data_IF_821342149698
#
_entry.id   IF_821342149698
#
_cell.length_a   1.000
_cell.length_b   1.000
_cell.length_c   1.000
_cell.angle_alpha   90.00
_cell.angle_beta   90.00
_cell.angle_gamma   90.00
#
_symmetry.space_group_name_H-M   'P 1'
#
loop_
_entity.id
_entity.type
_entity.pdbx_description
1 polymer ?
#
# COMPACT_ATOMS: atom_id res chain seq x y z
N UNK A 1 -42.09 -26.28 -55.09
CA UNK A 1 -42.33 -26.54 -53.62
C UNK A 1 -41.96 -25.99 -53.05
N UNK A 2 -41.32 -24.89 -51.86
CA UNK A 2 -40.75 -24.64 -51.09
C UNK A 2 -40.54 -25.30 -49.97
N UNK A 3 -39.23 -26.17 -49.45
CA UNK A 3 -39.52 -27.28 -48.61
C UNK A 3 -39.81 -26.01 -46.90
N UNK A 4 -40.92 -26.55 -46.73
CA UNK A 4 -41.01 -25.56 -45.98
C UNK A 4 -40.51 -26.14 -44.00
N UNK A 5 -39.85 -27.19 -44.27
CA UNK A 5 -39.82 -27.85 -42.82
C UNK A 5 -37.82 -27.59 -42.96
N UNK A 6 -37.04 -27.44 -44.44
CA UNK A 6 -36.12 -26.51 -44.38
C UNK A 6 -36.24 -24.77 -44.20
N UNK A 7 -37.26 -24.26 -44.50
CA UNK A 7 -37.57 -23.01 -43.52
C UNK A 7 -37.53 -22.72 -41.95
N UNK A 8 -38.13 -23.30 -41.63
CA UNK A 8 -38.44 -24.03 -39.76
C UNK A 8 -37.26 -24.14 -39.89
N UNK A 9 -36.36 -24.81 -39.98
CA UNK A 9 -35.42 -25.38 -39.29
C UNK A 9 -34.21 -24.23 -39.33
N UNK A 10 -34.46 -23.48 -40.46
CA UNK A 10 -33.54 -22.45 -40.47
C UNK A 10 -33.75 -21.06 -39.34
N UNK A 11 -34.95 -21.11 -39.78
CA UNK A 11 -35.40 -19.81 -38.61
C UNK A 11 -35.13 -20.39 -36.85
N UNK A 12 -35.37 -21.56 -36.89
CA UNK A 12 -34.93 -21.97 -35.59
C UNK A 12 -33.53 -21.64 -35.37
N UNK A 13 -32.58 -22.23 -36.59
CA UNK A 13 -30.94 -22.02 -36.34
C UNK A 13 -30.44 -20.42 -36.64
N UNK A 14 -31.67 -19.57 -36.88
CA UNK A 14 -31.69 -17.73 -36.58
C UNK A 14 -31.60 -17.63 -35.14
N UNK A 15 -32.89 -17.70 -34.94
CA UNK A 15 -33.02 -18.07 -32.77
C UNK A 15 -32.33 -18.33 -32.23
N UNK A 16 -31.68 -19.31 -32.65
CA UNK A 16 -30.38 -20.43 -31.49
C UNK A 16 -29.51 -19.43 -31.43
N UNK A 17 -28.91 -18.97 -33.08
CA UNK A 17 -27.87 -17.88 -32.98
C UNK A 17 -28.01 -16.63 -32.66
N UNK A 18 -28.95 -16.21 -32.77
CA UNK A 18 -29.38 -14.97 -31.67
C UNK A 18 -29.36 -14.78 -30.23
N UNK A 19 -29.98 -16.26 -29.77
CA UNK A 19 -30.05 -16.27 -28.16
C UNK A 19 -28.36 -16.16 -27.55
N UNK A 20 -27.47 -17.44 -28.45
CA UNK A 20 -26.72 -17.57 -27.57
C UNK A 20 -25.27 -16.07 -28.03
N UNK A 21 -25.65 -15.30 -29.22
CA UNK A 21 -25.11 -13.79 -29.04
C UNK A 21 -25.34 -12.84 -28.42
N UNK A 22 -26.65 -12.95 -27.50
CA UNK A 22 -27.05 -12.13 -26.95
C UNK A 22 -26.73 -12.69 -25.13
N UNK A 23 -26.67 -13.92 -25.11
CA UNK A 23 -26.03 -14.57 -23.86
C UNK A 23 -24.37 -14.15 -23.65
N UNK A 24 -23.71 -14.23 -24.95
CA UNK A 24 -22.67 -14.11 -24.83
C UNK A 24 -22.12 -12.40 -24.94
N UNK A 25 -22.99 -11.50 -25.19
CA UNK A 25 -22.43 -10.48 -25.17
C UNK A 25 -22.98 -9.77 -23.22
N UNK A 26 -24.19 -10.63 -22.85
CA UNK A 26 -24.44 -10.19 -21.84
C UNK A 26 -23.26 -10.96 -20.86
N UNK A 27 -22.78 -11.91 -20.94
CA UNK A 27 -21.15 -12.72 -20.19
C UNK A 27 -19.88 -11.72 -20.39
N UNK A 28 -19.77 -11.30 -21.19
CA UNK A 28 -18.89 -9.80 -22.04
C UNK A 28 -19.29 -9.03 -21.41
N UNK A 29 -20.08 -8.15 -21.28
CA UNK A 29 -20.64 -6.53 -20.33
C UNK A 29 -20.71 -7.44 -18.91
N UNK A 30 -20.59 -8.31 -18.38
CA UNK A 30 -20.76 -8.81 -16.93
C UNK A 30 -19.51 -8.70 -16.77
N UNK A 31 -18.29 -9.39 -17.26
CA UNK A 31 -17.01 -10.01 -17.39
C UNK A 31 -16.22 -8.55 -17.58
N UNK A 32 -16.31 -7.52 -18.59
CA UNK A 32 -15.78 -6.41 -18.16
C UNK A 32 -15.70 -5.36 -17.01
N UNK A 33 -17.11 -5.69 -16.33
CA UNK A 33 -17.81 -4.48 -15.65
C UNK A 33 -17.08 -5.43 -13.91
N UNK A 34 -16.89 -6.53 -14.14
CA UNK A 34 -16.48 -7.38 -12.78
C UNK A 34 -15.12 -7.34 -12.69
N UNK A 35 -14.12 -7.26 -13.40
CA UNK A 35 -12.96 -6.68 -13.95
C UNK A 35 -12.36 -5.34 -13.64
N UNK A 36 -13.20 -4.48 -14.38
CA UNK A 36 -13.09 -3.19 -13.88
C UNK A 36 -13.25 -2.48 -12.51
N UNK A 37 -14.23 -3.16 -12.05
CA UNK A 37 -14.38 -2.86 -10.30
C UNK A 37 -13.12 -3.57 -9.23
N UNK A 38 -12.69 -4.48 -10.11
CA UNK A 38 -11.92 -5.53 -9.24
C UNK A 38 -10.38 -4.81 -9.28
N UNK A 39 -10.11 -4.15 -10.51
CA UNK A 39 -8.92 -3.98 -10.84
C UNK A 39 -8.97 -2.66 -10.08
N UNK A 40 -9.59 -1.64 -9.93
CA UNK A 40 -10.55 -0.70 -9.41
C UNK A 40 -9.73 -0.97 -7.88
N UNK A 41 -11.00 -1.22 -7.25
CA UNK A 41 -10.00 -1.87 -5.86
C UNK A 41 -8.97 -1.87 -5.86
N UNK A 42 -8.09 -2.94 -6.70
CA UNK A 42 -6.75 -3.39 -6.37
C UNK A 42 -5.76 -2.45 -6.30
N UNK A 43 -6.05 -1.37 -6.97
CA UNK A 43 -5.23 0.01 -7.53
C UNK A 43 -5.66 1.15 -6.42
N UNK A 44 -6.69 0.97 -5.42
CA UNK A 44 -6.66 1.41 -4.45
C UNK A 44 -5.90 1.45 -3.44
N UNK A 45 -5.80 0.17 -2.90
CA UNK A 45 -5.12 -1.37 -1.93
C UNK A 45 -3.42 -0.71 -2.21
N UNK A 46 -3.56 -0.51 -3.33
CA UNK A 46 -1.60 -0.55 -3.68
C UNK A 46 -1.22 0.84 -3.35
N UNK A 47 -2.50 2.05 -3.75
CA UNK A 47 -1.97 3.41 -3.44
C UNK A 47 -1.82 3.70 -2.07
N UNK A 48 -3.10 3.03 -1.57
CA UNK A 48 -2.72 3.13 -0.04
C UNK A 48 -1.34 2.76 0.88
N UNK A 49 -1.06 1.47 0.44
CA UNK A 49 0.33 0.88 0.66
C UNK A 49 1.28 1.85 0.52
N UNK A 50 1.01 2.29 -0.70
CA UNK A 50 2.47 3.52 -0.96
C UNK A 50 2.30 4.77 -0.27
N UNK A 51 0.92 5.19 0.03
CA UNK A 51 1.42 6.19 0.65
C UNK A 51 1.80 6.24 2.30
N UNK A 52 1.00 4.55 2.78
CA UNK A 52 1.63 4.33 4.05
C UNK A 52 3.23 4.15 4.26
N UNK A 53 4.16 3.32 3.02
CA UNK A 53 5.00 3.22 2.88
C UNK A 53 5.86 5.03 3.08
N UNK A 54 5.57 5.65 2.37
CA UNK A 54 6.42 7.41 2.32
C UNK A 54 5.94 7.63 3.18
N UNK A 55 4.44 7.42 3.72
CA UNK A 55 4.74 8.35 5.18
C UNK A 55 4.99 8.05 6.14
N UNK A 56 5.79 6.48 6.80
CA UNK A 56 6.42 6.18 7.16
C UNK A 56 8.10 6.78 6.68
N UNK A 57 8.43 6.44 5.96
CA UNK A 57 10.31 6.98 5.24
C UNK A 57 9.72 8.53 5.45
N UNK A 58 9.37 9.13 5.36
CA UNK A 58 9.57 10.89 5.33
C UNK A 58 9.19 11.05 6.97
N UNK A 59 8.24 10.21 8.04
CA UNK A 59 8.13 10.57 9.37
C UNK A 59 9.39 10.00 9.70
N UNK A 60 9.95 9.13 9.83
CA UNK A 60 11.22 8.59 10.40
C UNK A 60 12.32 9.60 10.02
N UNK A 61 12.55 10.33 8.68
CA UNK A 61 13.68 11.01 8.38
C UNK A 61 13.06 12.86 9.48
N UNK A 62 11.88 12.90 9.18
CA UNK A 62 11.36 14.27 9.86
C UNK A 62 12.06 14.00 11.48
N UNK A 63 11.41 13.49 12.10
CA UNK A 63 12.16 12.76 13.47
C UNK A 63 13.11 12.95 13.49
N UNK A 64 14.27 11.97 12.97
CA UNK A 64 16.05 11.96 13.14
C UNK A 64 15.88 13.69 12.71
N UNK A 65 15.25 14.27 12.20
CA UNK A 65 15.93 15.83 11.96
C UNK A 65 15.79 16.43 12.57
N UNK A 66 14.70 16.35 13.07
CA UNK A 66 14.41 17.56 14.55
C UNK A 66 15.21 16.95 15.77
N UNK A 67 15.75 15.35 16.22
CA UNK A 67 16.53 14.80 17.52
C UNK A 67 17.30 15.91 17.14
N UNK A 68 18.19 15.44 15.91
CA UNK A 68 19.84 16.04 15.54
C UNK A 68 19.56 17.37 16.08
N UNK A 69 18.80 18.75 15.23
CA UNK A 69 18.46 19.99 15.38
C UNK A 69 18.58 20.36 16.99
N UNK A 70 17.60 19.52 18.01
CA UNK A 70 17.94 19.97 19.24
C UNK A 70 19.45 19.51 19.67
N UNK A 71 19.97 18.66 19.47
CA UNK A 71 21.15 17.97 20.08
C UNK A 71 22.14 18.76 19.61
N UNK A 72 22.30 19.56 18.18
CA UNK A 72 23.28 20.42 17.70
C UNK A 72 22.37 22.04 18.62
N UNK A 73 21.05 22.00 19.06
CA UNK A 73 21.27 23.58 20.08
C UNK A 73 21.82 23.32 21.11
N UNK A 74 21.31 22.21 21.80
CA UNK A 74 21.72 21.84 23.20
C UNK A 74 23.46 21.58 23.48
N UNK A 75 24.08 21.40 22.24
CA UNK A 75 25.58 21.14 22.33
C UNK A 75 25.80 19.74 23.02
N UNK A 76 25.11 19.11 22.38
CA UNK A 76 25.04 17.26 22.66
C UNK A 76 24.72 16.36 22.00
N UNK A 77 25.45 14.74 21.97
CA UNK A 77 24.88 13.45 21.40
C UNK A 77 23.64 13.43 21.33
N UNK A 78 22.59 13.09 20.68
CA UNK A 78 21.41 12.38 20.70
C UNK A 78 21.66 11.01 20.37
N UNK A 79 20.29 9.94 20.57
CA UNK A 79 20.47 8.61 20.51
C UNK A 79 18.80 8.49 20.97
N UNK A 80 18.93 7.28 20.99
CA UNK A 80 17.68 5.95 20.29
C UNK A 80 16.19 6.60 21.22
N UNK A 81 16.91 6.75 23.06
CA UNK A 81 15.95 7.40 23.85
C UNK A 81 15.47 9.09 23.18
N UNK A 82 16.38 9.52 22.66
CA UNK A 82 15.95 11.32 22.24
C UNK A 82 14.74 11.08 20.80
N UNK A 83 15.19 9.91 20.25
CA UNK A 83 14.54 9.43 18.50
C UNK A 83 13.16 8.85 19.22
N UNK A 84 13.01 8.53 20.51
CA UNK A 84 11.76 7.41 20.93
C UNK A 84 10.69 8.56 21.75
N UNK A 85 11.29 9.52 22.18
CA UNK A 85 10.66 10.57 22.96
C UNK A 85 9.89 11.33 21.86
N UNK A 86 10.60 11.78 20.78
CA UNK A 86 10.43 12.82 19.47
C UNK A 86 9.16 12.30 19.27
N UNK A 87 9.42 10.76 19.06
CA UNK A 87 8.29 9.65 17.91
C UNK A 87 7.21 9.69 18.24
N UNK A 88 6.63 9.71 19.92
CA UNK A 88 5.53 9.77 20.45
C UNK A 88 4.68 10.62 20.35
N UNK A 89 5.00 11.89 20.13
CA UNK A 89 4.52 12.96 19.63
C UNK A 89 4.41 13.39 18.18
N UNK A 90 4.36 12.35 17.48
CA UNK A 90 4.53 12.01 15.80
C UNK A 90 3.82 11.11 15.42
N UNK A 91 3.11 10.45 16.30
CA UNK A 91 2.44 9.11 16.34
C UNK A 91 0.87 9.95 15.89
N UNK A 92 0.45 9.75 14.60
CA UNK A 92 -0.81 10.04 14.08
C UNK A 92 -2.34 9.00 13.78
N UNK A 93 -1.30 8.17 14.55
CA UNK A 93 -2.02 6.70 14.08
C UNK A 93 -2.51 6.70 12.42
N UNK A 94 -2.03 6.72 11.65
CA UNK A 94 -1.68 6.53 10.54
C UNK A 94 -2.18 4.74 10.00
N UNK A 95 -3.05 4.27 9.61
CA UNK A 95 -3.41 2.68 9.40
C UNK A 95 -2.50 2.54 8.32
N UNK A 96 -1.63 1.00 9.41
CA UNK A 96 -0.99 0.52 7.72
C UNK A 96 0.82 0.97 8.32
N UNK A 97 1.09 1.86 9.65
CA UNK A 97 2.07 2.09 10.04
C UNK A 97 2.48 1.90 11.73
N UNK A 98 1.68 1.04 12.24
CA UNK A 98 1.62 0.79 13.68
C UNK A 98 2.97 -0.26 13.89
N UNK A 99 3.57 -1.10 12.86
CA UNK A 99 4.29 -2.04 13.13
C UNK A 99 6.04 -0.74 13.20
N UNK A 100 6.18 0.31 12.19
CA UNK A 100 6.51 0.97 12.79
C UNK A 100 6.87 1.85 14.10
N UNK A 101 5.80 2.06 14.66
CA UNK A 101 5.90 3.06 15.86
C UNK A 101 6.03 1.94 16.97
N UNK A 102 5.60 0.91 17.08
CA UNK A 102 5.64 -0.16 17.18
C UNK A 102 7.19 0.00 17.96
N UNK A 103 7.84 -0.75 16.54
CA UNK A 103 10.06 -0.57 16.36
C UNK A 103 10.26 0.28 16.74
N UNK A 104 9.68 1.46 17.22
CA UNK A 104 9.98 2.80 17.18
C UNK A 104 9.98 2.90 19.44
N UNK A 105 8.99 2.57 19.91
CA UNK A 105 8.69 2.44 21.03
C UNK A 105 9.43 1.36 21.88
N UNK A 106 9.60 -0.25 21.21
CA UNK A 106 10.50 -0.62 21.34
C UNK A 106 12.34 -0.66 21.43
N UNK A 107 12.29 0.49 20.58
CA UNK A 107 13.68 0.54 20.75
C UNK A 107 14.55 -0.36 19.44
N UNK A 108 13.48 -1.19 18.48
CA UNK A 108 14.08 -2.26 17.54
C UNK A 108 14.35 -1.34 16.21
N UNK A 109 15.69 -0.30 16.67
CA UNK A 109 16.15 0.34 15.32
C UNK A 109 17.40 0.49 15.61
N UNK A 110 18.42 0.98 14.66
CA UNK A 110 19.63 2.33 15.08
C UNK A 110 19.59 3.26 15.03
N UNK A 111 20.11 4.33 15.90
CA UNK A 111 19.96 5.85 15.63
C UNK A 111 21.70 6.12 16.55
N UNK A 112 22.51 6.71 15.63
CA UNK A 112 23.96 6.21 16.40
C UNK A 112 24.34 7.53 15.12
N UNK A 113 25.69 8.90 16.15
CA UNK A 113 26.84 9.65 15.20
C UNK A 113 27.87 8.23 15.08
N UNK A 114 28.17 8.52 13.78
CA UNK A 114 29.15 7.50 13.49
C UNK A 114 29.95 8.75 11.80
N UNK A 115 31.02 8.81 11.49
CA UNK A 115 31.70 9.53 10.20
C UNK A 115 31.19 10.93 10.44
N UNK A 116 30.75 11.48 11.17
CA UNK A 116 30.14 12.69 11.31
C UNK A 116 28.54 13.47 11.02
N UNK A 117 27.97 11.78 10.85
CA UNK A 117 26.53 12.20 10.46
C UNK A 117 25.84 10.93 11.77
N UNK A 118 24.39 11.20 11.63
CA UNK A 118 23.53 10.34 12.36
C UNK A 118 22.90 9.40 11.38
N UNK A 119 23.08 8.29 11.61
CA UNK A 119 22.74 6.76 10.86
C UNK A 119 21.74 6.39 11.70
N UNK A 120 20.54 6.22 11.05
CA UNK A 120 19.07 5.86 11.00
C UNK A 120 19.31 4.14 10.40
N UNK A 121 19.20 2.96 11.19
CA UNK A 121 18.61 1.52 10.14
C UNK A 121 17.61 1.56 11.19
N UNK A 122 16.46 0.34 10.52
CA UNK A 122 15.30 -0.30 11.02
C UNK A 122 15.38 -1.25 10.04
N UNK A 123 14.82 -2.73 10.63
CA UNK A 123 14.76 -3.83 9.92
C UNK A 123 12.81 -4.44 9.94
N UNK A 124 13.30 -4.98 8.67
CA UNK A 124 11.96 -5.78 8.03
C UNK A 124 10.11 -4.82 9.19
N UNK A 125 10.59 -3.50 8.75
CA UNK A 125 9.19 -2.76 9.04
C UNK A 125 8.16 -3.14 8.02
N UNK A 126 7.19 -3.48 8.74
CA UNK A 126 5.83 -4.33 8.12
C UNK A 126 4.47 -3.07 7.57
N UNK A 127 4.34 -3.04 6.23
CA UNK A 127 3.90 -2.17 5.80
C UNK A 127 2.89 -2.33 5.31
N UNK A 128 0.96 -1.83 6.09
CA UNK A 128 0.09 -2.54 5.41
C UNK A 128 -1.05 -1.60 4.47
N UNK A 129 -1.27 -1.87 3.56
CA UNK A 129 -2.94 -1.25 2.84
C UNK A 129 -3.73 -2.36 2.95
N UNK A 130 -4.81 -1.74 3.37
CA UNK A 130 -5.93 -2.34 3.53
C UNK A 130 -7.50 -1.12 3.20
N UNK A 131 -8.31 -1.82 2.12
CA UNK A 131 -9.35 -1.26 1.61
C UNK A 131 -10.25 -2.67 1.59
N UNK A 132 -11.65 -2.69 2.86
CA UNK A 132 -12.42 -3.80 2.69
C UNK A 132 -12.04 -5.08 3.39
N UNK A 133 -12.18 -6.46 2.35
CA UNK A 133 -11.73 -7.74 2.20
C UNK A 133 -10.50 -7.08 1.79
N UNK A 134 -9.91 -6.52 1.05
CA UNK A 134 -8.51 -6.63 0.41
C UNK A 134 -7.38 -6.07 1.17
N UNK A 135 -6.19 -6.64 1.63
CA UNK A 135 -5.66 -6.47 2.24
C UNK A 135 -3.69 -6.66 1.64
N UNK A 136 -2.91 -5.81 1.72
CA UNK A 136 -2.15 -6.20 1.03
C UNK A 136 -0.88 -5.63 1.96
N UNK A 137 0.25 -6.46 2.48
CA UNK A 137 1.38 -5.94 3.18
C UNK A 137 2.55 -6.47 2.57
N UNK A 138 4.22 -5.52 2.87
CA UNK A 138 5.11 -6.02 2.30
C UNK A 138 6.25 -5.35 3.31
N UNK A 139 6.97 -6.20 3.34
CA UNK A 139 7.91 -5.85 4.52
C UNK A 139 9.25 -4.97 3.60
N UNK A 140 9.87 -3.77 4.56
CA UNK A 140 10.53 -2.95 4.18
C UNK A 140 11.88 -2.63 5.18
N UNK A 141 13.11 -2.76 4.45
CA UNK A 141 14.33 -2.06 5.69
C UNK A 141 14.31 -0.77 5.41
N UNK A 142 14.49 0.54 6.48
CA UNK A 142 14.73 1.65 6.69
C UNK A 142 16.08 2.40 6.55
N UNK A 143 16.16 2.48 6.05
CA UNK A 143 17.94 3.44 6.09
C UNK A 143 17.85 4.80 5.94
N UNK A 144 18.88 5.48 6.35
CA UNK A 144 18.92 6.75 5.84
C UNK A 144 20.04 7.56 7.37
N UNK A 145 20.93 8.39 6.53
CA UNK A 145 21.71 9.15 7.47
C UNK A 145 21.55 11.22 7.12
N UNK A 146 22.11 11.73 8.10
CA UNK A 146 21.84 12.99 8.41
C UNK A 146 22.65 13.48 9.06
N UNK A 147 22.84 14.59 8.44
CA UNK A 147 23.87 15.61 8.56
C UNK A 147 24.19 16.50 10.08
#
# INVERSE_FOLDING_TARGET
MINKKGQIAMALLVAVFLVVSLVTLGAFVYFDKDIKVQSGELSQVIQEKEFVNDYVYWKAISIGKEVVKKGQSENRKVGIKDYQEFAKDKNYGVKGAEDFFSKVENGEFIFEFEDGKYNFEMKKVRIVGDKGLNVISSNRDLKFSLD
#
